data_IF_955229369102
#
_entry.id   IF_955229369102
#
_cell.length_a   1.000
_cell.length_b   1.000
_cell.length_c   1.000
_cell.angle_alpha   90.00
_cell.angle_beta   90.00
_cell.angle_gamma   90.00
#
_symmetry.space_group_name_H-M   'P 1'
#
loop_
_entity.id
_entity.type
_entity.pdbx_description
1 polymer ?
#
# COMPACT_ATOMS: atom_id res chain seq x y z
N UNK A 1 8.13 14.86 25.09
CA UNK A 1 8.16 16.29 24.08
C UNK A 1 7.86 15.90 22.69
N UNK A 2 8.03 17.28 21.87
CA UNK A 2 7.41 17.25 20.51
C UNK A 2 8.10 16.32 19.79
N UNK A 3 9.22 15.87 19.86
CA UNK A 3 10.07 14.52 19.09
C UNK A 3 9.40 13.40 19.61
N UNK A 4 8.93 13.07 20.70
CA UNK A 4 8.29 11.99 20.60
C UNK A 4 6.53 11.73 20.40
N UNK A 5 6.32 12.55 19.98
CA UNK A 5 4.53 13.33 20.08
C UNK A 5 5.05 12.40 18.10
N UNK A 6 5.81 13.18 17.45
CA UNK A 6 5.93 13.10 15.96
C UNK A 6 6.07 11.73 15.63
N UNK A 7 7.34 10.73 16.81
CA UNK A 7 7.56 9.76 16.52
C UNK A 7 6.35 8.92 17.02
N UNK A 8 5.33 9.00 17.73
CA UNK A 8 4.57 8.37 17.48
C UNK A 8 3.37 8.21 16.75
N UNK A 9 3.29 9.51 16.09
CA UNK A 9 2.39 9.54 14.98
C UNK A 9 3.16 9.38 13.62
N UNK A 10 4.46 9.37 13.31
CA UNK A 10 5.15 8.11 12.61
C UNK A 10 4.43 7.13 12.70
N UNK A 11 5.30 6.26 14.13
CA UNK A 11 4.91 4.64 13.95
C UNK A 11 3.28 4.36 13.55
N UNK A 12 2.53 5.28 14.36
CA UNK A 12 1.01 4.94 13.76
C UNK A 12 0.67 5.16 12.31
N UNK A 13 1.11 5.99 12.07
CA UNK A 13 0.30 6.20 10.41
C UNK A 13 1.36 5.21 9.43
N UNK A 14 2.78 5.00 9.51
CA UNK A 14 3.54 3.88 8.67
C UNK A 14 2.25 2.21 8.75
N UNK A 15 1.88 2.12 9.78
CA UNK A 15 1.47 1.09 10.62
C UNK A 15 -0.07 1.07 9.86
N UNK A 16 -1.21 2.04 9.97
CA UNK A 16 -2.35 2.67 9.51
C UNK A 16 -1.95 2.64 7.57
N UNK A 17 -1.11 2.78 6.89
CA UNK A 17 -0.81 2.95 5.73
C UNK A 17 -0.40 1.78 5.14
N UNK A 18 0.56 1.03 5.82
CA UNK A 18 0.70 -0.39 5.46
C UNK A 18 -0.48 -1.60 5.23
N UNK A 19 -1.36 -1.06 6.93
CA UNK A 19 -2.22 -1.76 6.75
C UNK A 19 -3.46 -1.68 5.43
N UNK A 20 -3.47 -0.16 5.27
CA UNK A 20 -4.39 0.15 4.06
C UNK A 20 -3.56 -0.88 2.88
N UNK A 21 -3.00 -0.31 2.79
CA UNK A 21 -2.23 -1.17 1.52
C UNK A 21 -2.81 -2.58 1.24
N UNK A 22 -2.23 -3.25 2.33
CA UNK A 22 -2.94 -4.52 2.15
C UNK A 22 -4.24 -5.08 1.77
N UNK A 23 -4.78 -3.64 2.57
CA UNK A 23 -6.09 -3.97 2.19
C UNK A 23 -7.14 -4.16 0.85
N UNK A 24 -6.41 -3.13 0.08
CA UNK A 24 -6.57 -2.61 -1.31
C UNK A 24 -6.04 -3.78 -2.33
N UNK A 25 -5.02 -4.19 -2.15
CA UNK A 25 -4.89 -5.41 -2.98
C UNK A 25 -6.04 -6.82 -2.12
N UNK A 26 -6.34 -6.49 -1.02
CA UNK A 26 -7.29 -7.85 -1.31
C UNK A 26 -8.83 -7.68 -1.86
N UNK A 27 -9.00 -6.40 -1.80
CA UNK A 27 -10.52 -6.05 -2.30
C UNK A 27 -10.44 -6.11 -3.79
N UNK A 28 -8.84 -5.99 -4.43
CA UNK A 28 -8.61 -6.28 -6.01
C UNK A 28 -8.57 -7.65 -6.13
N UNK A 29 -8.15 -8.41 -5.62
CA UNK A 29 -8.33 -9.78 -6.11
C UNK A 29 -9.95 -10.22 -5.54
N UNK A 30 -10.55 -9.60 -4.77
CA UNK A 30 -11.90 -10.54 -4.43
C UNK A 30 -13.09 -9.27 -5.65
N UNK A 31 -12.12 -8.86 -5.74
CA UNK A 31 -12.96 -8.05 -7.24
C UNK A 31 -13.11 -8.69 -8.41
N UNK A 32 -11.62 -8.88 -8.85
CA UNK A 32 -11.60 -9.60 -9.91
C UNK A 32 -12.10 -10.98 -9.91
N UNK A 33 -11.91 -11.63 -8.73
CA UNK A 33 -12.40 -13.12 -8.87
C UNK A 33 -14.30 -13.35 -8.94
N UNK A 34 -14.34 -12.26 -8.50
CA UNK A 34 -16.25 -11.97 -9.14
C UNK A 34 -16.80 -11.30 -10.43
N UNK A 35 -15.94 -10.35 -10.81
CA UNK A 35 -16.16 -10.07 -11.88
C UNK A 35 -16.07 -10.59 -13.13
N UNK A 36 -14.93 -11.78 -12.95
CA UNK A 36 -14.82 -12.38 -14.50
C UNK A 36 -15.61 -13.69 -13.95
N UNK A 37 -16.71 -13.81 -14.23
CA UNK A 37 -17.87 -14.89 -14.36
C UNK A 37 -17.42 -15.96 -14.57
N UNK A 38 -16.97 -17.31 -13.75
CA UNK A 38 -16.32 -18.24 -14.05
C UNK A 38 -14.92 -18.57 -14.58
N UNK A 39 -14.40 -17.17 -14.33
CA UNK A 39 -12.80 -17.71 -14.71
C UNK A 39 -11.72 -17.36 -13.39
N UNK A 40 -11.09 -18.32 -13.18
CA UNK A 40 -10.06 -17.89 -12.40
C UNK A 40 -8.81 -17.53 -12.63
N UNK A 41 -8.59 -16.45 -12.76
CA UNK A 41 -7.21 -15.53 -13.34
C UNK A 41 -6.27 -15.81 -12.82
N UNK A 42 -5.78 -16.65 -11.85
CA UNK A 42 -4.88 -16.80 -11.37
C UNK A 42 -3.92 -16.01 -10.66
N UNK A 43 -4.67 -14.73 -10.53
CA UNK A 43 -3.86 -14.13 -9.89
C UNK A 43 -3.93 -14.01 -8.28
N UNK A 44 -3.09 -13.65 -8.08
CA UNK A 44 -2.96 -13.68 -6.08
C UNK A 44 -1.86 -12.84 -5.59
N UNK A 45 -1.52 -12.36 -4.03
CA UNK A 45 -0.17 -12.04 -3.41
C UNK A 45 0.70 -11.89 -4.34
N UNK A 46 1.68 -11.46 -4.57
CA UNK A 46 3.18 -11.71 -5.11
C UNK A 46 3.97 -10.81 -4.30
N UNK A 47 4.02 -10.74 -2.97
CA UNK A 47 4.92 -9.80 -2.07
C UNK A 47 4.99 -8.75 -2.16
N UNK A 48 5.91 -7.70 -2.16
CA UNK A 48 5.77 -6.07 -2.15
C UNK A 48 7.25 -5.72 -2.20
N UNK A 49 7.11 -4.44 -2.64
CA UNK A 49 8.38 -3.86 -2.84
C UNK A 49 8.55 -2.71 -1.07
N UNK A 50 9.75 -1.72 -1.41
CA UNK A 50 9.90 -1.02 -0.22
C UNK A 50 9.53 0.12 -0.87
N UNK A 51 9.47 1.12 -0.10
CA UNK A 51 8.91 2.21 -0.78
C UNK A 51 9.28 3.35 0.65
N UNK A 52 10.23 4.49 0.69
CA UNK A 52 10.45 5.62 1.92
C UNK A 52 9.60 6.72 1.31
N UNK A 53 8.51 7.39 2.04
CA UNK A 53 8.03 8.82 1.82
C UNK A 53 7.91 9.62 3.35
N UNK A 54 8.44 10.35 2.91
CA UNK A 54 8.67 12.04 3.86
C UNK A 54 7.15 12.14 3.64
N UNK A 55 7.19 12.31 5.82
CA UNK A 55 5.83 13.13 5.96
C UNK A 55 6.28 13.78 7.01
N UNK A 56 5.36 15.09 7.92
CA UNK A 56 5.98 15.70 8.93
C UNK A 56 6.10 15.36 9.83
N UNK A 57 5.63 14.06 10.29
CA UNK A 57 6.71 13.38 11.40
C UNK A 57 7.68 12.69 11.26
N UNK A 58 7.64 12.01 10.07
CA UNK A 58 9.20 11.46 9.68
C UNK A 58 9.17 10.65 8.53
N UNK A 59 10.35 10.00 8.04
CA UNK A 59 9.83 9.13 7.00
C UNK A 59 9.21 7.64 7.28
N UNK A 60 8.26 7.40 6.42
CA UNK A 60 7.35 6.10 6.60
C UNK A 60 8.13 5.15 5.90
N UNK A 61 8.26 3.81 6.16
CA UNK A 61 8.69 2.72 5.41
C UNK A 61 7.83 1.63 4.97
N UNK A 62 7.18 2.02 3.46
CA UNK A 62 5.96 1.22 3.17
C UNK A 62 6.59 -0.16 2.25
N UNK A 63 5.62 -1.19 2.64
CA UNK A 63 5.14 -2.13 1.80
C UNK A 63 4.58 -2.15 1.05
N UNK A 64 4.59 -1.75 -0.62
CA UNK A 64 3.38 -2.09 -1.69
C UNK A 64 3.21 -2.92 -2.07
N UNK A 65 1.81 -3.75 -2.29
CA UNK A 65 1.71 -5.02 -1.95
C UNK A 65 1.94 -5.24 -4.13
N UNK A 66 2.35 -6.39 -4.22
CA UNK A 66 2.41 -6.89 -5.39
C UNK A 66 1.57 -7.71 -5.77
N UNK A 67 0.54 -8.07 -7.10
CA UNK A 67 0.13 -9.42 -7.27
C UNK A 67 0.75 -9.62 -7.98
N UNK A 68 0.48 -11.57 -8.76
CA UNK A 68 1.01 -11.87 -10.08
C UNK A 68 1.42 -11.55 -10.44
N UNK A 69 0.30 -11.37 -11.62
CA UNK A 69 -0.30 -10.74 -12.66
C UNK A 69 0.14 -9.19 -13.17
N UNK A 70 0.53 -8.51 -12.13
CA UNK A 70 0.82 -7.09 -12.32
C UNK A 70 0.11 -6.14 -12.66
N UNK A 71 -1.24 -6.68 -12.20
CA UNK A 71 -2.23 -5.50 -12.89
C UNK A 71 -2.79 -4.51 -11.88
N UNK A 72 -2.55 -4.92 -10.39
CA UNK A 72 -2.93 -4.01 -8.95
C UNK A 72 -2.24 -2.38 -9.28
N UNK A 73 -2.66 -1.74 -8.91
CA UNK A 73 -2.20 -0.08 -8.52
C UNK A 73 -3.01 0.17 -7.43
N UNK A 74 -2.05 0.36 -6.69
CA UNK A 74 -2.81 0.97 -5.45
C UNK A 74 -2.52 2.52 -5.33
N UNK A 75 -3.82 2.99 -4.75
CA UNK A 75 -5.04 3.72 -4.65
C UNK A 75 -4.10 4.47 -3.10
N UNK A 76 -3.72 4.06 -2.21
CA UNK A 76 -3.59 4.77 -0.92
C UNK A 76 -2.46 6.17 -0.98
N UNK A 77 -1.29 5.17 -1.12
CA UNK A 77 -0.26 6.42 -1.59
C UNK A 77 0.10 6.76 -3.00
N UNK A 78 0.02 8.11 -3.02
CA UNK A 78 0.01 8.74 -4.46
C UNK A 78 1.52 8.57 -5.20
N UNK A 79 1.33 8.16 -6.31
CA UNK A 79 2.57 8.10 -7.16
C UNK A 79 4.06 9.43 -7.15
N UNK A 80 4.58 8.86 -6.78
CA UNK A 80 5.88 10.06 -6.86
C UNK A 80 5.80 10.87 -7.92
N UNK A 81 5.31 12.30 -7.67
CA UNK A 81 5.72 13.46 -8.38
C UNK A 81 6.97 14.33 -7.96
N UNK A 82 7.49 14.67 -9.27
CA UNK A 82 8.57 15.63 -8.65
C UNK A 82 7.66 16.65 -8.72
N UNK A 83 8.29 17.50 -7.79
CA UNK A 83 7.77 19.07 -7.94
C UNK A 83 8.72 19.88 -7.96
N UNK A 84 8.88 20.86 -9.11
CA UNK A 84 9.71 21.64 -9.51
C UNK A 84 9.61 23.23 -8.65
#
# INVERSE_FOLDING_TARGET
>A
NKGDLNELFRVHLEKAVNTLLKTELTAFLDYEKYDRIGFNTGNSRNGSYDRTVKTEYGELHLQIPRDRNGEFKQQTVPAYRRTN
#
